data_IF_194338113936
#
_entry.id   IF_194338113936
#
_cell.length_a   1.000
_cell.length_b   1.000
_cell.length_c   1.000
_cell.angle_alpha   90.00
_cell.angle_beta   90.00
_cell.angle_gamma   90.00
#
_symmetry.space_group_name_H-M   'P 1'
#
loop_
_entity.id
_entity.type
_entity.pdbx_description
1 polymer ?
#
# COMPACT_ATOMS: atom_id res chain seq x y z
N UNK A 1 -7.74 -3.48 16.33
CA UNK A 1 -8.93 -2.63 16.84
C UNK A 1 -9.88 -3.50 18.21
N UNK A 2 -10.24 -2.59 19.15
CA UNK A 2 -11.19 -3.36 20.24
C UNK A 2 -12.41 -2.76 20.28
N UNK A 3 -12.93 -2.12 19.04
CA UNK A 3 -13.86 -1.88 18.78
C UNK A 3 -14.42 -2.94 18.37
N UNK A 4 -13.44 -3.79 16.87
CA UNK A 4 -14.02 -4.83 16.57
C UNK A 4 -14.32 -6.13 17.07
N UNK A 5 -13.16 -6.24 18.51
CA UNK A 5 -13.54 -7.37 19.39
C UNK A 5 -14.59 -7.36 19.80
N UNK A 6 -14.95 -6.13 20.74
CA UNK A 6 -16.02 -5.58 21.54
C UNK A 6 -17.39 -6.17 20.27
N UNK A 7 -17.48 -6.11 19.32
CA UNK A 7 -18.34 -5.84 18.79
C UNK A 7 -18.67 -7.77 17.92
N UNK A 8 -17.49 -8.01 18.24
CA UNK A 8 -17.53 -9.82 17.87
C UNK A 8 -17.72 -10.69 19.14
N UNK A 9 -17.58 -10.38 20.45
CA UNK A 9 -17.81 -10.53 21.39
C UNK A 9 -19.80 -10.30 22.53
N UNK A 10 -19.72 -9.31 21.58
CA UNK A 10 -21.29 -8.85 21.46
C UNK A 10 -22.33 -10.08 20.62
N UNK A 11 -22.02 -9.79 19.40
CA UNK A 11 -22.51 -10.72 18.60
C UNK A 11 -22.68 -11.89 19.01
N UNK A 12 -21.46 -12.97 19.63
CA UNK A 12 -21.14 -14.39 20.71
C UNK A 12 -22.49 -14.12 21.65
N UNK A 13 -22.25 -13.31 22.65
CA UNK A 13 -23.40 -13.07 23.47
C UNK A 13 -24.40 -12.91 23.34
N UNK A 14 -25.28 -12.09 22.34
CA UNK A 14 -26.29 -12.57 21.75
C UNK A 14 -26.77 -13.95 21.22
N UNK A 15 -25.89 -14.44 20.19
CA UNK A 15 -26.54 -15.75 19.42
C UNK A 15 -26.34 -17.01 20.81
N UNK A 16 -25.33 -17.18 22.48
CA UNK A 16 -26.00 -17.94 23.16
C UNK A 16 -27.23 -17.56 23.58
N UNK A 17 -27.27 -16.09 24.06
CA UNK A 17 -28.46 -15.83 24.22
C UNK A 17 -30.11 -16.03 23.75
N UNK A 18 -30.16 -16.62 22.65
CA UNK A 18 -31.18 -17.15 21.73
C UNK A 18 -30.49 -18.36 20.70
N UNK A 19 -30.23 -19.34 21.15
CA UNK A 19 -29.97 -20.66 21.02
C UNK A 19 -31.47 -21.14 19.40
N UNK A 20 -31.86 -20.27 19.34
CA UNK A 20 -33.29 -20.91 18.59
C UNK A 20 -33.03 -20.22 17.07
N UNK A 21 -31.86 -19.55 16.96
CA UNK A 21 -31.71 -18.56 15.84
C UNK A 21 -30.91 -19.18 15.14
N UNK A 22 -31.36 -19.46 13.82
CA UNK A 22 -30.74 -20.20 12.53
C UNK A 22 -29.34 -19.40 12.40
N UNK A 23 -27.99 -20.29 12.49
CA UNK A 23 -26.86 -19.82 11.84
C UNK A 23 -25.53 -21.03 11.83
N UNK A 24 -24.56 -20.43 10.49
CA UNK A 24 -23.75 -21.55 10.43
C UNK A 24 -22.93 -21.84 11.66
N UNK A 25 -21.59 -22.79 11.53
CA UNK A 25 -20.57 -22.53 12.32
C UNK A 25 -19.77 -21.24 12.46
N UNK A 26 -19.57 -20.58 13.22
CA UNK A 26 -19.15 -19.65 13.07
C UNK A 26 -17.69 -19.53 13.67
N UNK A 27 -16.83 -19.16 13.11
CA UNK A 27 -15.32 -19.32 13.70
C UNK A 27 -14.46 -17.95 13.78
N UNK A 28 -13.87 -17.82 15.17
CA UNK A 28 -13.23 -16.46 15.43
C UNK A 28 -11.82 -16.61 15.07
N UNK A 29 -11.18 -15.70 14.77
CA UNK A 29 -9.81 -15.62 14.48
C UNK A 29 -9.22 -13.91 14.74
N UNK A 30 -8.16 -14.25 15.66
CA UNK A 30 -7.59 -12.73 16.46
C UNK A 30 -6.39 -12.63 15.45
N UNK A 31 -5.64 -12.03 14.70
CA UNK A 31 -3.81 -11.34 14.98
C UNK A 31 -3.26 -10.93 15.04
N UNK A 32 -2.20 -10.92 15.71
CA UNK A 32 -1.26 -10.25 16.37
C UNK A 32 -0.94 -9.11 15.05
N UNK A 33 0.41 -8.29 15.76
CA UNK A 33 0.87 -7.12 14.60
C UNK A 33 0.25 -6.96 13.33
N UNK A 34 -1.11 -6.52 13.52
CA UNK A 34 -1.91 -5.88 12.01
C UNK A 34 -0.87 -4.55 11.73
N UNK A 35 -0.95 -3.74 12.87
CA UNK A 35 -0.37 -1.99 12.75
C UNK A 35 0.86 -2.30 11.96
N UNK A 36 1.46 -3.34 11.75
CA UNK A 36 3.03 -3.38 11.62
C UNK A 36 2.81 -4.25 9.91
N UNK A 37 1.84 -4.59 9.31
CA UNK A 37 1.41 -4.82 8.35
C UNK A 37 1.95 -6.59 8.25
N UNK A 38 1.78 -7.17 9.33
CA UNK A 38 2.10 -9.16 9.62
C UNK A 38 0.88 -9.74 10.07
N UNK A 39 -0.44 -8.95 9.95
CA UNK A 39 -1.71 -9.77 10.67
C UNK A 39 -1.88 -10.86 9.87
N UNK A 40 -2.08 -11.45 8.50
CA UNK A 40 -1.90 -12.41 8.41
C UNK A 40 -0.92 -13.49 7.59
N UNK A 41 0.32 -12.59 8.01
CA UNK A 41 1.51 -13.30 7.50
C UNK A 41 1.52 -14.90 8.07
N UNK A 42 1.11 -15.18 9.14
CA UNK A 42 1.06 -16.74 9.61
C UNK A 42 -0.52 -17.40 10.10
N UNK A 43 -1.70 -17.05 9.31
CA UNK A 43 -2.58 -17.17 9.70
C UNK A 43 -2.95 -18.37 8.91
N UNK A 44 -2.93 -19.90 9.52
CA UNK A 44 -3.68 -20.67 9.27
C UNK A 44 -5.01 -20.83 8.13
N UNK A 45 -5.40 -20.23 7.19
CA UNK A 45 -6.59 -20.75 6.54
C UNK A 45 -7.34 -21.58 6.50
N UNK A 46 -6.33 -22.96 5.68
CA UNK A 46 -6.69 -24.03 5.79
C UNK A 46 -7.20 -24.96 7.26
N UNK A 47 -6.28 -24.34 8.23
CA UNK A 47 -7.10 -24.89 10.05
C UNK A 47 -8.37 -24.62 10.18
N UNK A 48 -8.04 -22.96 9.95
CA UNK A 48 -9.40 -22.42 9.90
C UNK A 48 -10.87 -22.49 9.41
N UNK A 49 -10.66 -23.31 7.95
CA UNK A 49 -11.31 -23.87 7.74
C UNK A 49 -12.62 -23.09 7.61
N UNK A 50 -12.91 -21.68 7.20
CA UNK A 50 -13.81 -20.96 6.81
C UNK A 50 -14.49 -21.44 5.24
N UNK A 51 -15.60 -20.76 5.15
CA UNK A 51 -16.11 -20.30 3.48
C UNK A 51 -15.58 -19.48 3.25
N UNK A 52 -15.98 -18.32 4.00
CA UNK A 52 -15.56 -16.85 4.36
C UNK A 52 -15.30 -16.11 5.54
N UNK A 53 -14.94 -14.83 5.69
CA UNK A 53 -14.86 -13.97 6.29
C UNK A 53 -15.16 -12.90 6.49
N UNK A 54 -15.71 -12.09 7.37
CA UNK A 54 -15.51 -10.50 7.52
C UNK A 54 -14.60 -10.13 8.47
N UNK A 55 -13.66 -9.07 8.64
CA UNK A 55 -12.84 -8.30 9.24
C UNK A 55 -13.36 -7.39 9.77
N UNK A 56 -13.08 -6.89 10.78
CA UNK A 56 -14.22 -5.74 11.61
C UNK A 56 -12.98 -5.34 12.28
N UNK A 57 -13.22 -3.98 11.87
CA UNK A 57 -11.40 -2.87 11.75
C UNK A 57 -12.05 -1.84 12.02
N UNK A 58 -11.39 -0.72 12.45
CA UNK A 58 -11.72 0.89 11.79
C UNK A 58 -12.50 1.32 11.09
N UNK A 59 -13.37 2.42 11.12
CA UNK A 59 -14.20 2.93 9.70
C UNK A 59 -15.29 3.79 10.84
N UNK A 60 -16.16 4.07 9.73
CA UNK A 60 -17.50 4.62 9.96
C UNK A 60 -18.65 3.58 10.10
N UNK A 61 -19.43 4.16 11.09
CA UNK A 61 -20.21 2.63 11.57
C UNK A 61 -21.16 2.09 10.68
N UNK A 62 -21.55 1.61 9.91
CA UNK A 62 -22.55 0.93 8.78
C UNK A 62 -21.66 0.65 7.72
N UNK A 63 -19.87 1.16 7.68
CA UNK A 63 -19.48 1.02 6.45
C UNK A 63 -19.08 -0.46 6.22
N UNK A 64 -19.21 -1.15 4.57
CA UNK A 64 -19.27 -2.46 4.18
C UNK A 64 -18.37 -1.92 3.09
N UNK A 65 -16.87 -3.00 3.41
CA UNK A 65 -15.65 -2.41 2.17
C UNK A 65 -15.61 -3.46 1.48
N UNK A 66 -15.72 -4.09 0.46
CA UNK A 66 -15.41 -5.36 -0.40
C UNK A 66 -14.38 -4.72 -1.54
N UNK A 67 -13.79 -3.82 -1.58
CA UNK A 67 -12.19 -3.38 -2.81
C UNK A 67 -11.65 -3.07 -1.75
N UNK A 68 -10.39 -2.65 -2.55
CA UNK A 68 -8.98 -2.00 -1.82
C UNK A 68 -8.45 -2.02 -2.48
N UNK A 69 -6.98 -0.68 -2.45
CA UNK A 69 -6.34 -0.52 -3.24
C UNK A 69 -5.46 -1.90 -3.79
N UNK A 70 -5.02 -1.66 -4.68
CA UNK A 70 -3.84 -2.33 -5.72
C UNK A 70 -2.52 -1.87 -4.79
N UNK A 71 -1.52 -2.33 -4.63
CA UNK A 71 -0.26 -1.33 -3.38
C UNK A 71 1.16 -2.36 -4.16
N UNK A 72 1.81 -0.96 -4.08
CA UNK A 72 2.87 -0.98 -4.15
C UNK A 72 3.82 -0.64 -3.38
N UNK A 73 5.48 -0.91 -3.35
CA UNK A 73 5.95 0.08 -2.42
C UNK A 73 7.29 0.29 -3.83
N UNK A 74 7.84 1.23 -3.77
CA UNK A 74 8.97 1.97 -4.54
C UNK A 74 10.33 2.14 -3.67
N UNK A 75 11.20 1.54 -3.26
CA UNK A 75 13.10 2.35 -2.86
C UNK A 75 13.52 2.57 -4.58
N UNK A 76 14.10 3.80 -3.84
CA UNK A 76 14.91 4.71 -4.66
C UNK A 76 16.00 4.80 -4.34
N UNK A 77 17.43 4.50 -4.65
CA UNK A 77 18.29 4.51 -3.95
C UNK A 77 19.57 5.24 -5.08
N UNK A 78 19.99 6.53 -4.55
CA UNK A 78 20.89 7.14 -5.74
C UNK A 78 22.38 7.73 -4.96
N UNK A 79 22.99 7.22 -6.06
CA UNK A 79 24.72 8.02 -5.88
C UNK A 79 24.96 9.08 -6.45
N UNK A 80 25.22 10.10 -5.49
CA UNK A 80 25.95 11.05 -5.66
C UNK A 80 27.44 10.81 -6.04
N UNK A 81 28.25 11.96 -6.13
CA UNK A 81 29.72 12.42 -5.93
C UNK A 81 29.65 13.49 -5.38
N UNK A 82 30.51 13.50 -4.13
CA UNK A 82 31.36 14.96 -3.66
C UNK A 82 32.75 15.19 -4.07
N UNK A 83 32.65 16.67 -4.14
CA UNK A 83 34.44 17.24 -4.20
C UNK A 83 34.11 18.69 -3.72
N UNK A 84 34.44 19.41 -3.26
CA UNK A 84 34.90 20.42 -2.91
C UNK A 84 34.08 21.65 -3.72
N UNK A 85 32.92 22.38 -3.02
CA UNK A 85 32.75 23.16 -4.31
C UNK A 85 33.13 23.76 -4.62
N UNK A 86 34.23 24.54 -4.25
CA UNK A 86 34.83 25.78 -5.22
C UNK A 86 35.33 25.14 -6.21
N UNK A 87 35.55 23.80 -6.90
CA UNK A 87 36.08 23.09 -7.77
C UNK A 87 34.65 22.45 -8.89
N UNK A 88 33.65 21.73 -8.27
CA UNK A 88 32.51 21.45 -8.78
C UNK A 88 32.48 21.46 -9.71
N UNK A 89 32.32 22.40 -10.49
CA UNK A 89 31.75 22.36 -11.87
C UNK A 89 32.21 21.36 -12.70
N UNK A 90 31.27 20.44 -13.52
CA UNK A 90 31.37 19.23 -13.89
C UNK A 90 31.62 18.33 -13.81
N UNK A 91 32.14 18.30 -12.29
CA UNK A 91 32.86 17.17 -11.18
C UNK A 91 31.49 16.60 -10.24
N UNK A 92 30.67 17.87 -9.55
CA UNK A 92 30.45 17.51 -8.47
C UNK A 92 28.52 16.56 -9.11
N UNK A 93 28.21 15.55 -8.27
CA UNK A 93 26.88 14.67 -8.40
C UNK A 93 26.22 15.04 -7.51
N UNK A 94 25.50 15.75 -7.21
CA UNK A 94 24.06 15.98 -5.99
C UNK A 94 23.32 15.22 -5.79
N UNK A 95 23.43 13.78 -5.03
CA UNK A 95 22.07 13.18 -4.95
C UNK A 95 20.71 13.70 -4.65
N UNK A 96 21.10 14.40 -3.58
CA UNK A 96 20.13 15.02 -2.91
C UNK A 96 19.42 16.14 -4.26
N UNK A 97 20.10 16.61 -4.96
CA UNK A 97 19.80 17.71 -6.31
C UNK A 97 19.06 16.43 -7.13
N UNK A 98 19.57 15.27 -7.45
CA UNK A 98 18.63 14.03 -8.27
C UNK A 98 17.33 13.62 -7.53
N UNK A 99 17.36 13.59 -6.70
CA UNK A 99 16.34 13.02 -5.64
C UNK A 99 15.40 13.88 -5.71
N UNK A 100 15.52 15.29 -5.95
CA UNK A 100 14.39 16.67 -5.92
C UNK A 100 14.22 16.50 -8.00
N UNK A 101 14.87 16.16 -8.43
CA UNK A 101 14.57 16.35 -9.63
C UNK A 101 13.88 14.94 -10.49
N UNK A 102 13.96 14.02 -9.82
CA UNK A 102 13.08 12.40 -9.70
C UNK A 102 11.60 12.79 -9.32
N UNK A 103 11.16 13.71 -8.02
CA UNK A 103 10.39 14.06 -7.21
C UNK A 103 9.97 15.50 -8.62
N UNK A 104 10.15 15.96 -9.38
CA UNK A 104 10.06 16.81 -10.05
C UNK A 104 9.26 16.20 -11.63
N UNK A 105 9.64 15.13 -11.79
CA UNK A 105 8.71 14.10 -13.10
C UNK A 105 7.56 13.48 -12.50
N UNK A 106 7.66 13.57 -11.45
CA UNK A 106 6.14 12.68 -10.84
C UNK A 106 5.14 13.32 -11.31
N UNK A 107 3.58 12.66 -11.82
CA UNK A 107 2.59 13.55 -11.55
C UNK A 107 2.06 14.40 -10.40
N UNK A 108 2.41 15.59 -10.49
CA UNK A 108 2.02 16.35 -8.88
C UNK A 108 0.76 16.41 -8.57
N UNK A 109 -0.44 15.48 -9.10
CA UNK A 109 -1.62 15.56 -9.47
C UNK A 109 -1.93 13.97 -8.81
N UNK A 110 -0.84 13.59 -8.57
CA UNK A 110 -1.07 12.41 -8.08
C UNK A 110 -0.38 12.09 -6.92
N UNK A 111 -0.80 12.86 -5.95
CA UNK A 111 -0.53 12.82 -4.53
C UNK A 111 -1.51 12.81 -3.69
N UNK A 112 -1.68 11.78 -2.35
CA UNK A 112 -2.61 11.88 -1.55
C UNK A 112 -3.70 12.97 -1.25
N UNK A 113 -2.90 13.73 -1.04
CA UNK A 113 -3.35 15.19 -0.51
C UNK A 113 -4.27 15.70 -1.75
N UNK A 114 -3.77 15.58 -2.90
CA UNK A 114 -4.34 15.77 -4.14
C UNK A 114 -5.66 14.85 -5.16
N UNK A 115 -6.00 13.43 -4.26
CA UNK A 115 -6.44 12.39 -4.41
C UNK A 115 -7.67 12.11 -3.68
N UNK A 116 -9.09 11.64 -3.93
CA UNK A 116 -10.03 11.09 -3.61
C UNK A 116 -10.50 9.89 -3.64
N UNK A 117 -11.20 9.27 -2.96
CA UNK A 117 -11.95 8.20 -3.70
C UNK A 117 -11.18 6.84 -4.13
N UNK A 118 -11.10 7.05 -5.41
CA UNK A 118 -11.02 5.63 -5.96
C UNK A 118 -9.61 6.10 -6.94
N UNK A 119 -9.58 7.84 -6.63
CA UNK A 119 -8.02 7.54 -7.71
C UNK A 119 -6.99 7.44 -6.54
N UNK A 120 -5.70 7.09 -8.09
CA UNK A 120 -4.91 6.24 -7.55
C UNK A 120 -3.69 7.42 -7.25
N UNK A 121 -2.81 7.41 -7.10
CA UNK A 121 -1.44 8.07 -6.09
C UNK A 121 -0.35 6.94 -5.81
N UNK A 122 0.92 8.42 -6.57
CA UNK A 122 2.43 7.71 -5.72
C UNK A 122 2.80 9.04 -4.71
N UNK A 123 2.99 8.20 -3.44
CA UNK A 123 3.14 8.92 -2.21
C UNK A 123 4.88 9.14 -1.26
N UNK A 124 5.45 10.13 -1.62
CA UNK A 124 7.00 10.20 -0.98
C UNK A 124 6.63 9.92 0.86
N UNK A 125 6.51 8.86 0.98
CA UNK A 125 6.70 8.63 2.59
C UNK A 125 8.13 8.76 3.49
N UNK A 126 8.96 8.31 2.85
CA UNK A 126 10.56 8.79 3.67
C UNK A 126 11.05 9.81 2.51
N UNK A 127 12.37 10.30 3.13
CA UNK A 127 13.33 10.78 2.20
C UNK A 127 14.24 11.28 3.07
N UNK A 128 15.96 10.60 2.88
CA UNK A 128 17.17 10.86 3.41
C UNK A 128 18.40 11.10 2.24
N UNK A 129 18.72 12.22 2.40
CA UNK A 129 20.08 11.97 1.13
C UNK A 129 20.70 13.89 1.52
N UNK A 130 22.28 13.18 1.45
CA UNK A 130 23.16 14.47 1.31
C UNK A 130 23.71 14.40 -0.46
N UNK A 131 24.85 15.03 -0.43
CA UNK A 131 25.75 15.20 -1.95
C UNK A 131 26.05 13.68 -2.05
N UNK A 132 26.37 12.74 -1.68
CA UNK A 132 26.81 11.54 -1.55
C UNK A 132 25.82 10.88 -2.17
N UNK A 133 24.88 10.34 -1.11
CA UNK A 133 23.81 8.99 -1.43
C UNK A 133 22.45 10.09 -0.79
N UNK A 134 21.44 9.57 -1.88
CA UNK A 134 19.92 9.47 -1.00
C UNK A 134 19.39 9.00 -1.30
N UNK A 135 18.10 8.48 -0.63
CA UNK A 135 17.26 7.07 -0.27
C UNK A 135 16.00 7.87 0.03
N UNK A 136 14.85 7.37 -1.18
CA UNK A 136 13.29 7.78 -1.34
C UNK A 136 12.80 6.25 -1.09
N UNK A 137 11.26 6.62 -0.05
CA UNK A 137 10.59 5.44 -0.35
C UNK A 137 8.76 6.33 -0.64
N UNK A 138 8.37 5.28 -1.64
CA UNK A 138 7.42 5.38 -2.06
C UNK A 138 5.96 4.39 -1.64
N UNK A 139 5.10 5.09 -1.64
CA UNK A 139 3.89 3.93 -1.89
C UNK A 139 3.13 4.38 -3.41
N UNK A 140 3.02 3.46 -3.74
CA UNK A 140 1.91 3.34 -5.00
C UNK A 140 0.51 2.62 -4.74
N UNK A 141 -0.64 3.57 -4.93
CA UNK A 141 -1.51 2.89 -4.91
C UNK A 141 -2.81 3.18 -5.69
N UNK A 142 -3.61 2.47 -6.69
CA UNK A 142 -4.59 2.46 -7.24
C UNK A 142 -5.30 1.17 -7.23
N UNK A 143 -7.00 1.48 -7.15
CA UNK A 143 -7.96 0.65 -7.17
C UNK A 143 -8.19 -0.27 -8.50
N UNK A 144 -7.83 0.49 -9.50
CA UNK A 144 -7.68 0.17 -10.76
C UNK A 144 -6.18 -1.06 -10.97
N UNK A 145 -6.61 -1.95 -11.62
CA UNK A 145 -5.24 -2.64 -11.89
C UNK A 145 -4.73 -1.86 -13.16
N UNK A 146 -4.98 -2.20 -14.02
CA UNK A 146 -4.32 -1.32 -15.31
C UNK A 146 -3.82 0.04 -14.82
N UNK A 147 -4.76 0.98 -14.25
CA UNK A 147 -3.80 2.81 -13.99
C UNK A 147 -3.00 2.28 -12.57
N UNK A 148 -2.62 1.33 -12.22
CA UNK A 148 -2.26 0.67 -10.76
C UNK A 148 -0.86 0.49 -11.42
N UNK A 149 -1.09 -0.26 -12.97
CA UNK A 149 0.30 -0.23 -13.79
C UNK A 149 1.20 0.45 -14.47
N UNK A 150 0.11 1.63 -14.57
CA UNK A 150 0.13 2.93 -15.50
C UNK A 150 1.16 3.84 -13.89
N UNK A 151 0.68 3.44 -13.02
CA UNK A 151 1.65 4.37 -11.70
C UNK A 151 3.06 3.95 -12.02
N UNK A 152 3.30 3.03 -11.85
CA UNK A 152 4.18 2.04 -11.80
C UNK A 152 5.35 2.00 -12.67
N UNK A 153 4.78 2.06 -14.17
CA UNK A 153 5.38 2.97 -15.30
C UNK A 153 6.03 3.56 -15.33
N UNK A 154 4.91 5.00 -14.81
CA UNK A 154 5.33 6.24 -14.38
C UNK A 154 6.70 6.72 -13.67
N UNK A 155 6.94 5.97 -12.98
CA UNK A 155 8.10 6.12 -11.96
C UNK A 155 8.92 5.56 -12.33
N UNK A 156 9.16 4.23 -13.40
CA UNK A 156 10.08 3.52 -14.06
C UNK A 156 10.80 4.51 -15.07
N UNK A 157 10.02 5.34 -15.48
CA UNK A 157 10.19 6.21 -16.67
C UNK A 157 10.84 7.15 -16.04
N UNK A 158 10.44 8.06 -14.86
CA UNK A 158 10.58 9.35 -14.43
C UNK A 158 12.42 8.96 -13.46
N UNK A 159 12.84 7.49 -13.07
CA UNK A 159 14.04 6.93 -13.02
C UNK A 159 15.08 7.09 -14.27
N UNK A 160 14.37 6.35 -14.83
CA UNK A 160 15.30 6.30 -16.40
C UNK A 160 15.57 7.72 -16.85
N UNK A 161 14.35 8.08 -16.90
CA UNK A 161 15.04 9.68 -17.33
C UNK A 161 16.21 10.36 -16.50
N UNK A 162 16.11 10.20 -15.44
CA UNK A 162 17.18 10.91 -14.57
C UNK A 162 18.42 9.79 -14.98
N UNK A 163 18.28 8.91 -14.69
CA UNK A 163 19.70 8.01 -15.29
C UNK A 163 20.24 8.32 -16.66
N UNK A 164 19.16 9.16 -17.71
CA UNK A 164 19.48 9.30 -19.26
C UNK A 164 20.38 10.28 -19.16
N UNK A 165 20.19 11.62 -18.01
CA UNK A 165 20.72 12.76 -17.72
C UNK A 165 22.28 12.80 -17.25
N UNK A 166 22.25 11.85 -16.24
CA UNK A 166 23.13 11.79 -15.26
C UNK A 166 23.81 10.46 -14.90
N UNK A 167 23.66 9.65 -16.28
CA UNK A 167 24.30 8.05 -15.74
C UNK A 167 23.81 7.78 -15.54
N UNK A 168 23.98 6.06 -16.21
CA UNK A 168 23.48 4.84 -15.94
C UNK A 168 23.57 4.77 -14.78
N UNK A 169 22.68 4.03 -14.13
CA UNK A 169 23.00 3.74 -12.05
C UNK A 169 23.05 4.73 -11.38
N UNK A 170 22.82 6.08 -11.25
CA UNK A 170 22.65 7.07 -10.25
C UNK A 170 21.46 6.77 -9.69
N UNK A 171 20.22 6.35 -10.06
CA UNK A 171 19.09 5.83 -9.58
C UNK A 171 18.71 4.39 -9.79
N UNK A 172 18.34 3.65 -8.57
CA UNK A 172 18.31 1.93 -8.66
C UNK A 172 17.08 2.06 -7.96
N UNK A 173 16.10 1.61 -8.82
CA UNK A 173 14.79 1.83 -8.15
C UNK A 173 14.50 -0.21 -7.50
N UNK A 174 14.31 -0.69 -6.57
CA UNK A 174 13.71 -1.57 -5.75
C UNK A 174 12.21 -1.38 -5.53
N UNK A 175 11.10 -1.86 -6.67
CA UNK A 175 9.76 -1.90 -6.39
C UNK A 175 8.86 -3.43 -6.76
N UNK A 176 8.38 -3.13 -5.58
CA UNK A 176 7.81 -4.51 -5.40
C UNK A 176 6.23 -4.52 -4.74
N UNK A 177 5.53 -5.07 -5.37
CA UNK A 177 3.75 -5.49 -5.12
C UNK A 177 3.64 -5.83 -3.09
N UNK A 178 2.96 -4.89 -3.09
CA UNK A 178 2.67 -5.83 -1.58
C UNK A 178 1.15 -6.39 -1.49
N UNK A 179 -0.18 -5.76 -2.05
CA UNK A 179 -0.84 -6.72 -2.38
C UNK A 179 -1.77 -6.15 -3.16
N UNK A 180 -3.15 -6.69 -3.83
CA UNK A 180 -4.05 -6.57 -4.90
C UNK A 180 -5.38 -6.54 -4.41
N UNK A 181 -5.69 -5.63 -5.20
CA UNK A 181 -7.71 -5.65 -4.77
C UNK A 181 -8.06 -6.27 -4.66
N UNK A 182 -9.13 -6.94 -3.64
CA UNK A 182 -9.66 -7.92 -3.74
C UNK A 182 -11.32 -7.99 -4.21
N UNK A 183 -11.75 -7.05 -4.91
CA UNK A 183 -13.06 -7.12 -5.64
C UNK A 183 -13.03 -8.45 -6.52
N UNK A 184 -12.39 -8.67 -7.51
CA UNK A 184 -12.22 -9.75 -8.36
C UNK A 184 -12.57 -10.90 -7.97
N UNK A 185 -11.97 -11.20 -6.66
CA UNK A 185 -12.18 -12.31 -5.61
C UNK A 185 -13.64 -12.82 -5.19
N UNK A 186 -14.06 -11.35 -4.80
CA UNK A 186 -15.05 -10.89 -4.16
C UNK A 186 -16.47 -11.13 -5.25
N UNK A 187 -16.39 -10.57 -6.33
CA UNK A 187 -17.44 -10.14 -7.32
C UNK A 187 -18.06 -11.81 -7.65
N UNK A 188 -17.40 -12.75 -7.60
CA UNK A 188 -18.12 -14.28 -8.30
C UNK A 188 -18.75 -14.51 -6.81
N UNK A 189 -18.60 -14.48 -5.73
CA UNK A 189 -19.25 -14.44 -4.17
C UNK A 189 -19.69 -13.65 -3.69
N UNK A 190 -20.17 -12.78 -4.49
CA UNK A 190 -21.34 -11.32 -3.65
C UNK A 190 -22.28 -11.45 -2.99
N UNK A 191 -22.90 -12.49 -3.39
CA UNK A 191 -23.82 -13.26 -1.86
C UNK A 191 -23.13 -12.68 -0.63
N UNK A 192 -21.93 -12.96 -0.27
CA UNK A 192 -21.42 -12.97 0.93
C UNK A 192 -21.66 -11.16 1.62
N UNK A 193 -21.42 -10.30 0.30
CA UNK A 193 -21.63 -8.84 0.53
C UNK A 193 -22.95 -8.31 1.16
N UNK A 194 -24.05 -8.78 0.04
CA UNK A 194 -25.70 -8.80 0.30
C UNK A 194 -25.94 -9.37 1.52
N UNK A 195 -25.56 -10.32 1.75
CA UNK A 195 -25.88 -11.00 2.90
C UNK A 195 -25.50 -10.07 4.55
N UNK A 196 -24.20 -8.89 4.71
CA UNK A 196 -23.65 -8.02 5.42
C UNK A 196 -24.54 -6.98 5.56
N UNK A 197 -25.43 -7.10 4.45
CA UNK A 197 -25.78 -5.49 4.01
C UNK A 197 -27.96 -5.33 5.07
#
# INVERSE_FOLDING_TARGET
DKAGIAVIMAALEYLQGHPEGPHGTIKIGFTPDEEVGHGADRFDVAKFGADFAYTLDGGEIGELQFENFNAANADVFIKGRSVHPGTAKNKMINASQLAIELCSLLPPDKRPELTEGYEGFIHLTHFHGDVEDAHLRFIIRDHDKEKFEDLKETMRQAVAAVNARHGIDRLVLDMRDSYYNMKEKILPVFHIIETAR
#
